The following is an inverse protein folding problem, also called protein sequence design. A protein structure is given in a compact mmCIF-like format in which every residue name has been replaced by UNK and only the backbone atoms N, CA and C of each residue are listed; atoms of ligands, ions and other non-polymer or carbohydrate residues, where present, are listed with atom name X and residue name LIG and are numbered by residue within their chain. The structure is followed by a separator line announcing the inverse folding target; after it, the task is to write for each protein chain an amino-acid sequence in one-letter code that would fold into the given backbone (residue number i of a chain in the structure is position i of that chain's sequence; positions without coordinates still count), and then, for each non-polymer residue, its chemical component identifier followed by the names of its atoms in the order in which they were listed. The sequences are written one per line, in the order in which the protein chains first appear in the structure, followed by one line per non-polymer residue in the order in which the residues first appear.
data_IF_844691146743
#
_entry.id   IF_844691146743
#
_cell.length_a   1.000
_cell.length_b   1.000
_cell.length_c   1.000
_cell.angle_alpha   90.00
_cell.angle_beta   90.00
_cell.angle_gamma   90.00
#
_symmetry.space_group_name_H-M   'P 1'
#
loop_
_entity.id
_entity.type
_entity.pdbx_description
1 polymer ?
#
# COMPACT_ATOMS: atom_id res chain seq x y z
N UNK A 1 -11.05 -10.10 3.73
CA UNK A 1 -10.33 -9.07 3.64
C UNK A 1 -8.78 -9.45 3.47
N UNK A 2 -8.17 -8.70 3.01
CA UNK A 2 -7.15 -8.41 2.25
C UNK A 2 -6.04 -9.06 2.86
N UNK A 3 -5.97 -9.96 3.57
CA UNK A 3 -4.84 -10.62 4.27
C UNK A 3 -4.34 -9.34 5.77
N UNK A 4 -5.09 -8.31 5.27
CA UNK A 4 -4.99 -7.26 6.54
C UNK A 4 -5.98 -7.31 7.76
N UNK A 5 -5.72 -6.52 8.66
CA UNK A 5 -6.10 -6.33 9.96
C UNK A 5 -7.03 -5.20 9.47
N UNK A 6 -8.29 -4.96 10.64
CA UNK A 6 -9.11 -3.71 10.34
C UNK A 6 -8.17 -2.34 10.41
N UNK A 7 -6.94 -2.31 11.41
CA UNK A 7 -6.41 -1.12 11.85
C UNK A 7 -5.61 -0.55 10.45
N UNK A 8 -4.74 -2.12 9.53
CA UNK A 8 -4.13 -1.62 8.78
C UNK A 8 -4.67 -1.00 7.75
N UNK A 9 -6.17 -1.67 7.36
CA UNK A 9 -7.27 -1.44 6.25
C UNK A 9 -7.95 -0.26 6.60
N UNK A 10 -8.02 0.31 7.48
CA UNK A 10 -7.82 1.84 8.06
C UNK A 10 -6.80 3.04 8.07
N UNK A 11 -5.97 2.58 8.45
CA UNK A 11 -4.65 3.01 7.68
C UNK A 11 -4.22 3.10 6.37
N UNK A 12 -4.57 1.93 5.18
CA UNK A 12 -4.36 2.42 4.06
C UNK A 12 -5.42 3.20 3.62
N UNK A 13 -7.02 3.52 4.19
CA UNK A 13 -7.37 3.95 3.57
C UNK A 13 -7.58 5.41 4.13
N UNK A 14 -6.47 6.04 4.44
CA UNK A 14 -6.46 7.13 5.16
C UNK A 14 -5.21 7.87 4.26
N UNK A 15 -4.53 7.09 3.53
CA UNK A 15 -3.36 6.87 2.76
C UNK A 15 -3.44 7.87 1.13
N UNK A 16 -4.65 7.56 0.68
CA UNK A 16 -4.85 7.57 -0.71
C UNK A 16 -6.57 7.36 -0.83
N UNK A 17 -7.00 8.53 -1.51
CA UNK A 17 -8.27 8.34 -1.32
C UNK A 17 -9.16 6.94 -2.69
N UNK A 18 -7.94 7.13 -3.81
CA UNK A 18 -8.15 6.06 -4.63
C UNK A 18 -8.29 4.47 -4.12
N UNK A 19 -7.18 4.50 -2.98
CA UNK A 19 -7.10 3.01 -1.91
C UNK A 19 -8.13 3.33 -1.26
N UNK A 20 -8.61 4.30 -0.45
CA UNK A 20 -9.88 4.34 0.22
C UNK A 20 -11.16 3.52 -0.49
N UNK A 21 -11.41 4.00 -2.03
CA UNK A 21 -12.69 3.27 -2.72
C UNK A 21 -12.15 2.39 -3.21
N UNK A 22 -11.17 1.49 -3.91
CA UNK A 22 -11.01 0.26 -3.74
C UNK A 22 -11.00 -0.81 -2.35
N UNK A 23 -10.65 -0.33 -1.77
CA UNK A 23 -11.14 -1.03 -0.15
C UNK A 23 -12.78 -1.20 0.19
N UNK A 24 -13.14 0.00 0.00
CA UNK A 24 -15.06 0.24 0.15
C UNK A 24 -15.51 -0.21 -0.74
N UNK A 25 -15.16 -0.80 -2.20
CA UNK A 25 -15.61 -1.51 -3.38
C UNK A 25 -14.99 -2.97 -3.40
N UNK A 26 -14.57 -3.26 -2.33
CA UNK A 26 -13.64 -4.27 -2.11
C UNK A 26 -12.94 -4.65 -3.46
N UNK A 27 -12.60 -3.83 -4.62
CA UNK A 27 -11.87 -3.99 -5.51
C UNK A 27 -10.27 -4.48 -5.45
N UNK A 28 -10.25 -5.83 -5.18
CA UNK A 28 -8.90 -6.41 -4.81
C UNK A 28 -7.24 -5.94 -6.45
N UNK A 29 -7.97 -6.30 -7.25
CA UNK A 29 -7.16 -6.08 -8.50
C UNK A 29 -6.38 -4.70 -8.28
N UNK A 30 -7.70 -3.47 -8.50
CA UNK A 30 -7.47 -2.13 -8.25
C UNK A 30 -6.55 -1.77 -7.05
N UNK A 31 -7.02 -2.47 -5.72
CA UNK A 31 -6.24 -1.69 -4.37
C UNK A 31 -4.75 -2.19 -5.02
N UNK A 32 -4.42 -3.16 -5.16
CA UNK A 32 -2.35 -3.99 -5.55
C UNK A 32 -2.20 -2.66 -6.41
N UNK A 33 -2.97 -2.37 -7.02
CA UNK A 33 -2.49 -1.05 -8.20
C UNK A 33 -2.36 0.43 -7.56
N UNK A 34 -3.16 0.46 -6.73
CA UNK A 34 -3.18 2.15 -6.17
C UNK A 34 -2.46 1.56 -5.17
N UNK A 35 -1.96 0.98 -4.47
CA UNK A 35 -1.03 0.84 -3.24
C UNK A 35 -0.03 0.59 -3.81
N UNK A 36 0.60 -0.07 -4.93
CA UNK A 36 1.57 -0.18 -5.80
C UNK A 36 2.36 1.54 -6.51
N UNK A 37 1.44 2.10 -7.00
CA UNK A 37 1.43 3.36 -7.16
C UNK A 37 1.59 4.33 -6.13
N UNK A 38 0.95 4.47 -4.98
CA UNK A 38 1.10 5.14 -3.64
C UNK A 38 2.46 5.05 -3.08
N UNK A 39 2.72 3.88 -3.14
CA UNK A 39 4.39 3.50 -2.61
C UNK A 39 5.77 4.52 -3.80
N UNK A 40 5.31 5.01 -4.78
CA UNK A 40 5.93 6.13 -5.36
C UNK A 40 5.71 7.64 -5.24
N UNK A 41 5.13 7.63 -4.36
CA UNK A 41 4.79 9.11 -4.14
C UNK A 41 5.40 9.36 -3.47
N UNK A 42 5.82 11.12 -3.16
CA UNK A 42 6.88 11.98 -2.40
C UNK A 42 6.56 11.74 -0.97
N UNK A 43 5.44 11.45 0.00
CA UNK A 43 4.65 10.46 1.12
C UNK A 43 5.40 9.58 1.25
N UNK A 44 6.20 8.59 0.54
CA UNK A 44 6.66 6.98 0.74
C UNK A 44 7.82 7.32 0.19
N UNK A 45 8.12 7.90 -0.64
CA UNK A 45 10.00 8.05 -0.84
C UNK A 45 10.48 9.62 -0.67
N UNK A 46 11.98 9.01 -0.67
CA UNK A 46 12.52 10.41 -0.45
C UNK A 46 13.84 9.84 -1.51
N UNK A 47 14.64 10.83 -2.05
CA UNK A 47 16.00 10.94 -2.22
C UNK A 47 16.82 11.34 -1.42
N UNK A 48 18.05 10.52 -1.03
CA UNK A 48 19.16 11.22 -0.63
C UNK A 48 20.03 12.33 -1.05
N UNK A 49 21.21 12.84 -0.51
CA UNK A 49 22.34 13.57 -1.06
C UNK A 49 22.78 13.02 -2.25
N UNK A 50 22.89 11.84 -2.53
CA UNK A 50 23.71 10.52 -3.57
C UNK A 50 22.34 10.40 -4.70
N UNK A 51 21.07 11.20 -4.84
CA UNK A 51 19.84 10.55 -5.69
C UNK A 51 19.62 9.28 -5.10
N UNK A 52 19.63 8.60 -4.74
CA UNK A 52 18.88 7.19 -4.41
C UNK A 52 17.83 7.25 -3.60
N UNK A 53 17.24 6.39 -4.27
CA UNK A 53 15.37 6.76 -3.41
C UNK A 53 15.19 5.06 -2.80
N UNK A 54 14.82 6.27 -1.42
CA UNK A 54 14.75 5.36 -0.17
C UNK A 54 12.95 5.42 0.63
N UNK A 55 12.70 4.34 0.97
CA UNK A 55 11.49 4.38 1.20
C UNK A 55 11.49 5.34 2.59
N UNK A 56 11.04 6.08 2.97
CA UNK A 56 10.25 6.81 4.57
C UNK A 56 9.59 5.85 5.19
N UNK A 57 9.47 6.51 6.96
CA UNK A 57 9.22 5.12 7.33
C UNK A 57 7.55 4.72 7.21
N UNK A 58 6.71 5.51 6.49
CA UNK A 58 5.33 5.97 5.83
C UNK A 58 5.20 4.97 5.00
N UNK A 59 6.30 5.08 3.83
CA UNK A 59 6.72 3.76 2.97
C UNK A 59 7.07 2.84 3.21
N UNK A 60 7.94 2.55 4.16
CA UNK A 60 8.12 1.26 4.53
C UNK A 60 6.99 0.41 4.86
N UNK A 61 6.15 0.85 5.75
CA UNK A 61 5.15 0.89 6.52
C UNK A 61 3.95 -0.24 5.81
N UNK A 62 3.64 0.74 4.31
CA UNK A 62 2.98 0.61 3.43
C UNK A 62 3.36 -0.41 2.99
N UNK A 63 4.80 -0.52 2.11
CA UNK A 63 5.40 -1.77 2.00
C UNK A 63 5.04 -3.22 2.10
N UNK A 64 5.20 -3.02 3.55
CA UNK A 64 4.80 -4.35 4.41
C UNK A 64 3.40 -4.71 4.36
N UNK A 65 2.56 -3.52 4.25
CA UNK A 65 0.87 -3.88 3.96
C UNK A 65 0.91 -4.34 2.26
N UNK A 66 1.25 -3.36 1.18
CA UNK A 66 1.41 -4.56 0.04
C UNK A 66 1.87 -6.15 0.21
N UNK A 67 3.04 -5.85 0.89
CA UNK A 67 3.54 -7.30 0.94
C UNK A 67 2.77 -8.56 0.81
N UNK A 68 1.58 -7.98 2.73
CA UNK A 68 0.65 -9.08 3.11
C UNK A 68 -0.58 -9.17 2.20
N UNK A 69 -1.02 -7.81 1.36
CA UNK A 69 -1.70 -8.00 0.19
C UNK A 69 -1.64 -9.02 -0.94
N UNK A 70 -0.86 -9.12 -1.21
CA UNK A 70 0.07 -10.10 -2.31
C UNK A 70 0.52 -11.79 -1.50
N UNK A 71 0.62 -11.67 -0.64
CA UNK A 71 1.05 -12.98 0.02
C UNK A 71 -0.65 -13.89 0.41
N UNK A 72 -1.32 -13.34 0.57
CA UNK A 72 -2.99 -13.28 1.07
C UNK A 72 -3.23 -13.67 -0.91
N UNK A 73 -3.04 -12.94 -1.87
CA UNK A 73 -3.62 -13.38 -3.21
C UNK A 73 -2.78 -14.94 -3.30
N UNK A 74 -2.15 -14.78 -3.43
CA UNK A 74 -1.03 -16.00 -3.84
C UNK A 74 -1.59 -17.29 -2.88
N UNK A 75 -1.96 -17.21 -1.87
CA UNK A 75 -2.53 -17.96 -0.58
C UNK A 75 -3.83 -18.49 -1.21
N UNK A 76 -4.56 -17.84 -1.62
CA UNK A 76 -5.63 -17.98 -2.86
C UNK A 76 -6.00 -18.78 -3.64
N UNK A 77 -4.45 -19.28 -4.55
CA UNK A 77 -4.37 -20.27 -6.07
C UNK A 77 -4.04 -21.54 -5.18
#
# INVERSE_FOLDING_TARGET
MFGLTNEEIDYLKNCNSSIKLMVDTSNYADLQTEVDWYLTSDDCMYYDSDGQNWYTEKGKYVQSLYDKILDWEYSQE
#
